data_IF_882980560012
#
_entry.id   IF_882980560012
#
_cell.length_a   1.000
_cell.length_b   1.000
_cell.length_c   1.000
_cell.angle_alpha   90.00
_cell.angle_beta   90.00
_cell.angle_gamma   90.00
#
_symmetry.space_group_name_H-M   'P 1'
#
loop_
_entity.id
_entity.type
_entity.pdbx_description
1 polymer ?
#
# COMPACT_ATOMS: atom_id res chain seq x y z
N UNK A 1 5.29 -3.79 -25.54
CA UNK A 1 3.99 -3.45 -25.80
C UNK A 1 3.66 -1.67 -26.73
N UNK A 2 2.80 -1.66 -27.50
CA UNK A 2 2.63 0.30 -28.36
C UNK A 2 2.56 0.62 -27.00
N UNK A 3 3.08 1.98 -27.62
CA UNK A 3 2.94 3.37 -26.58
C UNK A 3 1.45 3.42 -26.06
N UNK A 4 0.37 3.13 -26.83
CA UNK A 4 -0.49 3.60 -26.55
C UNK A 4 -1.24 2.48 -25.57
N UNK A 5 -0.90 0.92 -25.42
CA UNK A 5 -1.19 -0.26 -24.55
C UNK A 5 -0.51 0.81 -23.21
N UNK A 6 0.87 0.75 -23.22
CA UNK A 6 1.31 1.25 -22.08
C UNK A 6 0.44 2.65 -21.84
N UNK A 7 0.16 3.61 -22.23
CA UNK A 7 -0.53 4.66 -21.96
C UNK A 7 -1.32 4.46 -20.54
N UNK A 8 -2.64 3.11 -21.82
CA UNK A 8 -4.10 2.96 -21.07
C UNK A 8 -4.18 2.37 -19.74
N UNK A 9 -2.70 1.30 -20.10
CA UNK A 9 -2.43 0.62 -18.40
C UNK A 9 -2.22 1.56 -16.97
N UNK A 10 -1.47 2.26 -17.59
CA UNK A 10 -1.05 3.50 -16.93
C UNK A 10 -2.08 4.21 -16.19
N UNK A 11 -3.21 4.99 -17.24
CA UNK A 11 -4.03 5.59 -17.04
C UNK A 11 -5.37 5.11 -16.46
N UNK A 12 -5.60 3.62 -16.37
CA UNK A 12 -6.71 2.72 -15.59
C UNK A 12 -6.18 2.77 -14.05
N UNK A 13 -4.89 2.69 -14.19
CA UNK A 13 -3.73 2.33 -12.58
C UNK A 13 -4.63 3.57 -12.16
N UNK A 14 -4.10 4.81 -12.61
CA UNK A 14 -4.11 5.91 -12.24
C UNK A 14 -5.77 6.47 -11.58
N UNK A 15 -6.76 6.05 -12.48
CA UNK A 15 -8.19 6.40 -12.01
C UNK A 15 -8.29 4.93 -11.38
N UNK A 16 -8.22 4.35 -11.05
CA UNK A 16 -8.24 3.17 -9.95
C UNK A 16 -7.64 3.34 -8.73
N UNK A 17 -6.64 4.29 -8.74
CA UNK A 17 -5.75 4.57 -7.50
C UNK A 17 -6.60 4.94 -6.28
N UNK A 18 -7.47 6.36 -6.62
CA UNK A 18 -8.42 6.84 -5.44
C UNK A 18 -9.67 6.03 -5.86
N UNK A 19 -10.00 5.20 -6.80
CA UNK A 19 -11.64 4.37 -7.04
C UNK A 19 -12.38 5.42 -8.00
N UNK A 20 -13.12 4.23 -8.32
CA UNK A 20 -14.00 4.69 -9.64
C UNK A 20 -15.03 5.79 -8.81
N UNK A 21 -15.58 5.17 -7.64
CA UNK A 21 -16.80 6.07 -6.69
C UNK A 21 -16.31 6.93 -6.37
N UNK A 22 -14.97 7.03 -6.20
CA UNK A 22 -14.40 8.54 -5.61
C UNK A 22 -14.75 9.80 -6.81
N UNK A 23 -14.10 9.21 -8.15
CA UNK A 23 -14.56 9.76 -9.38
C UNK A 23 -15.44 10.00 -9.33
N UNK A 24 -16.57 9.14 -9.43
CA UNK A 24 -18.08 9.51 -9.77
C UNK A 24 -18.89 10.18 -9.04
N UNK A 25 -18.67 10.27 -7.79
CA UNK A 25 -19.39 10.90 -6.50
C UNK A 25 -19.01 12.70 -6.89
N UNK A 26 -17.64 12.65 -7.22
CA UNK A 26 -17.10 14.02 -7.27
C UNK A 26 -17.38 14.68 -8.75
N UNK A 27 -17.71 13.99 -9.73
CA UNK A 27 -18.36 14.42 -10.66
C UNK A 27 -19.69 14.59 -11.32
N UNK A 28 -20.25 13.37 -10.92
CA UNK A 28 -21.72 13.25 -10.82
C UNK A 28 -22.51 13.26 -9.76
N UNK A 29 -22.13 14.13 -8.91
CA UNK A 29 -23.01 14.08 -7.53
C UNK A 29 -24.83 13.71 -7.67
N UNK A 30 -25.29 14.03 -8.57
CA UNK A 30 -27.00 13.87 -9.28
C UNK A 30 -27.25 12.24 -9.65
N UNK A 31 -26.33 11.54 -9.31
CA UNK A 31 -26.15 9.75 -10.56
C UNK A 31 -26.64 9.32 -9.07
N UNK A 32 -26.10 9.73 -8.14
CA UNK A 32 -25.27 8.44 -7.08
C UNK A 32 -26.28 8.55 -6.20
N UNK A 33 -27.59 7.99 -5.95
CA UNK A 33 -29.01 8.75 -4.84
C UNK A 33 -28.52 7.09 -3.82
N UNK A 34 -27.77 6.58 -4.45
CA UNK A 34 -27.28 4.88 -3.18
C UNK A 34 -25.58 5.21 -2.70
N UNK A 35 -25.14 6.23 -3.02
CA UNK A 35 -23.90 6.22 -3.18
C UNK A 35 -22.71 6.48 -1.86
N UNK A 36 -23.36 6.69 -0.81
CA UNK A 36 -23.14 6.35 0.75
C UNK A 36 -22.85 4.85 1.46
N UNK A 37 -23.32 4.17 1.12
CA UNK A 37 -22.65 2.64 1.20
C UNK A 37 -21.71 2.28 0.52
N UNK A 38 -21.77 2.36 -1.14
CA UNK A 38 -20.76 2.52 -1.91
C UNK A 38 -19.48 2.73 -1.53
N UNK A 39 -19.51 4.47 -0.95
CA UNK A 39 -18.34 5.15 -0.66
C UNK A 39 -18.12 4.74 0.78
N UNK A 40 -18.84 3.93 1.74
CA UNK A 40 -18.37 3.45 2.89
C UNK A 40 -17.44 2.54 2.50
N UNK A 41 -17.69 1.28 1.36
CA UNK A 41 -17.22 0.17 0.83
C UNK A 41 -15.79 0.77 0.87
N UNK A 42 -15.32 1.72 0.04
CA UNK A 42 -14.21 1.73 -0.94
C UNK A 42 -13.33 3.60 0.29
N UNK A 43 -13.78 3.39 0.86
CA UNK A 43 -13.13 4.52 2.23
C UNK A 43 -12.90 3.44 2.83
N UNK A 44 -11.22 2.88 3.06
CA UNK A 44 -10.60 1.82 3.47
C UNK A 44 -10.28 2.83 5.09
N UNK A 45 -10.31 1.31 5.42
CA UNK A 45 -9.73 1.47 7.42
C UNK A 45 -10.92 1.78 8.36
N UNK A 46 -10.56 1.59 9.99
CA UNK A 46 -11.46 1.22 10.89
C UNK A 46 -12.15 3.27 11.28
N UNK A 47 -11.25 3.77 10.77
CA UNK A 47 -11.59 5.37 11.43
C UNK A 47 -11.69 5.84 10.40
N UNK A 48 -12.94 6.37 10.12
CA UNK A 48 -13.40 7.32 8.60
C UNK A 48 -13.53 8.99 9.41
N UNK A 49 -12.45 9.96 8.64
CA UNK A 49 -12.23 11.48 8.61
C UNK A 49 -12.87 11.95 8.08
N UNK A 50 -13.96 12.62 8.52
CA UNK A 50 -14.59 13.40 7.17
C UNK A 50 -14.52 14.45 7.08
N UNK A 51 -13.87 15.42 5.84
CA UNK A 51 -13.40 16.47 5.34
C UNK A 51 -14.87 17.74 5.59
N UNK A 52 -15.54 17.20 5.38
CA UNK A 52 -17.30 18.13 5.02
C UNK A 52 -18.37 17.52 5.04
N UNK A 53 -19.22 17.45 5.83
CA UNK A 53 -20.71 17.15 6.09
C UNK A 53 -21.00 16.69 4.35
N UNK A 54 -20.67 16.69 3.48
CA UNK A 54 -21.04 16.87 2.49
C UNK A 54 -19.93 15.56 1.82
N UNK A 55 -20.21 14.83 0.97
CA UNK A 55 -19.58 13.74 0.38
C UNK A 55 -18.82 13.92 -0.26
N UNK A 56 -19.29 14.69 -1.52
CA UNK A 56 -19.27 15.28 -2.97
C UNK A 56 -17.84 15.76 -2.69
N UNK A 57 -17.94 17.24 -1.45
CA UNK A 57 -17.13 17.75 -1.16
C UNK A 57 -16.20 17.46 -1.16
N UNK A 58 -16.02 16.53 -0.03
CA UNK A 58 -15.06 15.84 0.16
C UNK A 58 -13.57 15.11 -0.53
N UNK A 59 -15.12 14.36 -1.55
CA UNK A 59 -14.38 13.60 -2.93
C UNK A 59 -13.71 14.57 -3.62
N UNK A 60 -14.31 15.99 -3.77
CA UNK A 60 -13.67 17.24 -4.67
C UNK A 60 -12.01 16.90 -4.29
N UNK A 61 -12.19 17.37 -3.35
CA UNK A 61 -10.86 18.11 -2.73
C UNK A 61 -9.54 16.70 -2.11
N UNK A 62 -9.99 15.72 -2.23
CA UNK A 62 -9.26 14.41 -2.19
C UNK A 62 -8.70 14.29 -3.61
N UNK A 63 -9.72 14.22 -5.12
CA UNK A 63 -9.32 14.33 -6.13
C UNK A 63 -8.27 15.49 -6.84
N UNK A 64 -8.38 16.38 -5.68
CA UNK A 64 -7.45 17.94 -6.38
C UNK A 64 -6.29 17.80 -5.96
N UNK A 65 -6.22 17.39 -4.83
CA UNK A 65 -4.84 16.37 -3.74
C UNK A 65 -4.15 15.85 -4.46
N UNK A 66 -4.50 14.51 -4.88
CA UNK A 66 -4.24 13.84 -6.07
C UNK A 66 -3.91 14.39 -7.27
N UNK A 67 -4.84 14.95 -8.16
CA UNK A 67 -4.55 15.38 -9.65
C UNK A 67 -2.97 16.40 -9.24
N UNK A 68 -3.05 17.48 -7.66
CA UNK A 68 -1.90 18.38 -7.80
C UNK A 68 -0.19 17.61 -7.80
N UNK A 69 -0.44 16.22 -6.65
CA UNK A 69 0.49 15.13 -6.47
C UNK A 69 0.86 14.94 -8.01
N UNK A 70 -0.08 14.02 -8.60
CA UNK A 70 0.23 13.73 -10.45
C UNK A 70 1.06 14.88 -11.26
N UNK A 71 0.43 15.92 -11.25
CA UNK A 71 0.89 16.97 -12.00
C UNK A 71 2.70 17.82 -11.65
N UNK A 72 2.56 17.48 -10.25
CA UNK A 72 4.31 18.20 -9.65
C UNK A 72 5.19 16.76 -9.68
N UNK A 73 4.64 15.69 -9.70
CA UNK A 73 5.50 14.11 -10.16
C UNK A 73 6.19 14.26 -11.49
N UNK A 74 4.90 14.91 -12.79
CA UNK A 74 5.63 14.97 -13.97
C UNK A 74 6.73 15.89 -14.05
N UNK A 75 6.00 16.84 -13.66
CA UNK A 75 6.89 18.17 -13.76
C UNK A 75 8.76 17.81 -12.92
N UNK A 76 8.21 17.15 -11.93
CA UNK A 76 9.82 16.65 -10.82
C UNK A 76 10.54 15.68 -12.09
N UNK A 77 9.78 14.72 -12.61
CA UNK A 77 10.78 13.60 -13.77
C UNK A 77 10.91 14.59 -14.83
N UNK A 78 10.15 15.48 -15.57
CA UNK A 78 10.87 16.08 -16.22
C UNK A 78 12.00 16.61 -16.43
N UNK A 79 11.74 17.39 -15.21
CA UNK A 79 13.02 18.30 -14.66
C UNK A 79 14.41 17.07 -14.24
N UNK A 80 14.46 16.24 -13.89
CA UNK A 80 15.32 15.26 -13.62
C UNK A 80 16.13 14.38 -15.04
N UNK A 81 15.45 14.70 -16.22
CA UNK A 81 15.80 14.46 -17.71
C UNK A 81 14.76 13.22 -18.73
N UNK A 82 13.91 13.14 -17.34
CA UNK A 82 12.95 11.75 -18.17
C UNK A 82 12.26 12.29 -19.05
N UNK A 83 12.15 11.63 -20.23
CA UNK A 83 11.28 11.58 -21.90
C UNK A 83 9.47 12.15 -21.22
N UNK A 84 8.84 12.66 -22.07
CA UNK A 84 7.32 13.51 -21.72
C UNK A 84 6.57 12.08 -21.60
N UNK A 85 6.76 11.03 -22.68
CA UNK A 85 5.58 10.03 -22.38
C UNK A 85 5.97 9.10 -21.08
N UNK A 86 7.39 8.89 -20.72
CA UNK A 86 7.83 8.49 -19.42
C UNK A 86 7.02 9.13 -18.15
N UNK A 87 7.61 10.34 -18.23
CA UNK A 87 7.51 11.62 -17.11
C UNK A 87 5.91 11.46 -16.58
N UNK A 88 5.00 11.17 -17.79
CA UNK A 88 3.27 10.89 -17.59
C UNK A 88 2.94 9.80 -17.30
N UNK A 89 4.01 8.68 -17.64
CA UNK A 89 3.00 7.30 -17.43
C UNK A 89 3.86 6.79 -15.83
N UNK A 90 5.15 7.00 -15.63
CA UNK A 90 5.40 7.05 -14.26
C UNK A 90 4.84 7.78 -13.23
N UNK A 91 4.49 8.22 -13.25
CA UNK A 91 3.85 9.41 -12.22
C UNK A 91 2.18 9.40 -12.22
N UNK A 92 1.98 8.48 -13.29
CA UNK A 92 0.37 8.13 -13.16
C UNK A 92 0.45 6.90 -12.18
N UNK A 93 1.77 6.26 -12.29
CA UNK A 93 1.52 4.95 -11.88
C UNK A 93 2.11 5.06 -10.20
N UNK A 94 2.94 5.85 -9.81
CA UNK A 94 3.57 6.36 -8.72
C UNK A 94 2.55 6.73 -7.97
N UNK A 95 1.74 8.01 -8.18
CA UNK A 95 0.85 8.62 -7.69
C UNK A 95 -0.02 7.49 -7.56
N UNK A 96 -1.31 6.83 -8.24
CA UNK A 96 -2.05 5.86 -7.96
C UNK A 96 -1.10 4.53 -7.06
N UNK A 97 0.32 4.66 -6.71
CA UNK A 97 0.57 3.49 -6.14
C UNK A 97 0.68 2.34 -6.56
N UNK A 98 0.65 1.98 -8.13
CA UNK A 98 0.07 1.03 -8.89
C UNK A 98 1.40 0.38 -9.45
N UNK A 99 2.61 1.18 -9.99
CA UNK A 99 3.80 0.27 -10.47
C UNK A 99 4.10 -0.15 -11.24
N UNK A 100 3.07 0.28 -12.61
CA UNK A 100 3.53 0.14 -14.35
C UNK A 100 4.29 0.70 -14.55
N UNK A 101 4.86 -0.03 -15.25
CA UNK A 101 6.37 0.89 -15.93
C UNK A 101 6.12 0.85 -17.46
N UNK A 102 7.15 1.50 -17.75
CA UNK A 102 7.26 1.61 -19.65
C UNK A 102 8.36 0.75 -19.91
N UNK A 103 9.13 0.80 -19.61
CA UNK A 103 10.10 -0.69 -19.15
C UNK A 103 10.32 -1.38 -18.67
N UNK A 104 10.90 -2.77 -19.42
CA UNK A 104 11.31 -4.20 -18.25
C UNK A 104 11.82 -3.83 -16.81
N UNK A 105 12.86 -3.23 -16.90
CA UNK A 105 13.74 -3.04 -15.92
C UNK A 105 13.02 -1.70 -15.38
N UNK A 106 11.85 -1.66 -15.31
CA UNK A 106 11.71 -0.41 -14.00
C UNK A 106 12.06 0.80 -13.85
N UNK A 107 12.07 1.88 -12.95
CA UNK A 107 13.13 2.81 -12.62
C UNK A 107 14.51 2.74 -12.98
N UNK A 108 15.21 1.49 -12.47
CA UNK A 108 16.60 1.12 -13.00
C UNK A 108 16.93 0.98 -14.32
N UNK A 109 16.61 1.14 -15.44
CA UNK A 109 16.20 1.30 -16.88
C UNK A 109 17.43 3.07 -17.11
N UNK A 110 16.61 3.38 -16.16
CA UNK A 110 16.79 4.65 -16.23
C UNK A 110 18.13 5.58 -15.79
N UNK A 111 18.64 4.74 -15.13
CA UNK A 111 20.50 4.89 -14.25
C UNK A 111 20.62 6.50 -13.49
N UNK A 112 19.16 7.06 -12.83
CA UNK A 112 19.33 8.29 -12.67
C UNK A 112 19.11 8.19 -11.06
N UNK A 113 20.21 8.61 -10.70
CA UNK A 113 19.68 8.69 -9.15
C UNK A 113 18.31 9.66 -8.71
N UNK A 114 18.41 10.99 -9.37
CA UNK A 114 17.20 11.80 -8.96
C UNK A 114 16.07 11.29 -9.38
N UNK A 115 16.09 10.73 -10.53
CA UNK A 115 14.38 10.33 -10.90
C UNK A 115 14.51 9.06 -9.90
N UNK A 116 14.95 8.21 -9.13
CA UNK A 116 15.08 7.30 -7.93
C UNK A 116 14.25 8.08 -6.53
N UNK A 117 15.23 9.27 -6.33
CA UNK A 117 14.36 9.93 -5.49
C UNK A 117 13.37 10.87 -5.99
N UNK A 118 13.02 11.52 -6.84
CA UNK A 118 11.88 11.71 -7.52
C UNK A 118 10.76 10.63 -7.32
N UNK A 119 11.24 9.60 -7.35
CA UNK A 119 9.98 8.38 -7.28
C UNK A 119 9.65 7.80 -5.90
N UNK A 120 10.62 7.30 -5.09
CA UNK A 120 10.59 7.09 -3.92
C UNK A 120 9.83 8.36 -3.16
N UNK A 121 9.98 9.58 -3.21
CA UNK A 121 9.31 11.20 -2.45
C UNK A 121 7.92 10.83 -2.82
N UNK A 122 7.27 10.32 -4.32
CA UNK A 122 6.08 10.70 -4.66
C UNK A 122 5.32 9.37 -4.50
N UNK A 123 5.89 8.34 -4.35
CA UNK A 123 5.42 7.11 -3.56
C UNK A 123 4.96 7.09 -2.32
N UNK A 124 5.95 8.07 -1.25
CA UNK A 124 6.04 7.96 -0.05
C UNK A 124 4.69 9.06 0.14
N UNK A 125 4.41 10.26 -0.41
CA UNK A 125 3.33 11.02 -0.54
C UNK A 125 2.27 10.11 -0.50
N UNK A 126 2.13 9.56 -1.87
CA UNK A 126 0.78 8.78 -2.08
C UNK A 126 0.83 7.80 -1.57
N UNK A 127 1.22 7.40 -0.46
CA UNK A 127 1.45 6.46 0.96
C UNK A 127 0.39 7.22 2.03
N UNK A 128 0.54 8.30 2.28
CA UNK A 128 0.20 9.23 3.34
C UNK A 128 -1.69 9.66 3.11
N UNK A 129 -2.28 9.79 3.89
CA UNK A 129 -3.59 9.88 3.76
C UNK A 129 -4.09 11.12 3.85
N UNK A 130 -4.88 11.32 2.15
CA UNK A 130 -4.88 11.94 1.74
C UNK A 130 -5.76 13.24 2.19
N UNK A 131 -6.79 12.58 2.88
CA UNK A 131 -7.46 13.74 3.84
C UNK A 131 -6.81 14.68 4.71
N UNK A 132 -5.67 13.97 4.85
CA UNK A 132 -4.36 14.97 6.47
C UNK A 132 -4.19 15.33 5.42
N UNK A 133 -3.17 15.05 4.28
CA UNK A 133 -2.10 15.89 3.44
C UNK A 133 -3.46 17.25 3.04
N UNK A 134 -4.08 17.21 2.66
CA UNK A 134 -5.40 18.15 2.90
C UNK A 134 -5.29 19.03 3.62
N UNK A 135 -5.68 18.20 4.66
CA UNK A 135 -6.26 19.44 5.91
C UNK A 135 -4.40 20.44 6.17
N UNK A 136 -3.39 19.53 6.11
CA UNK A 136 -2.40 20.25 6.30
C UNK A 136 -1.84 21.05 5.40
N UNK A 137 -2.00 20.84 4.02
CA UNK A 137 -1.67 22.16 2.82
C UNK A 137 -2.60 23.41 3.17
N UNK A 138 -3.78 23.13 3.16
CA UNK A 138 -5.08 23.88 3.68
C UNK A 138 -4.72 24.66 4.39
N UNK A 139 -4.80 24.05 6.05
CA UNK A 139 -4.53 24.82 6.80
C UNK A 139 -2.98 25.08 7.77
N UNK A 140 -2.37 25.47 6.21
CA UNK A 140 -1.11 25.27 6.77
C UNK A 140 -0.34 25.40 8.02
N UNK A 141 -0.78 23.67 8.44
CA UNK A 141 -0.11 23.66 9.60
C UNK A 141 0.63 22.31 9.13
N UNK A 142 1.63 22.23 8.95
CA UNK A 142 2.24 20.89 8.83
C UNK A 142 2.76 20.23 10.44
N UNK A 143 2.48 20.48 11.33
CA UNK A 143 2.35 20.05 12.55
C UNK A 143 1.18 19.16 12.78
N UNK A 144 0.11 19.33 12.40
CA UNK A 144 -0.84 18.44 11.90
C UNK A 144 -0.57 17.03 11.66
N UNK A 145 0.39 16.61 10.27
CA UNK A 145 1.07 15.83 10.40
C UNK A 145 1.40 15.11 10.84
N UNK A 146 2.50 15.81 11.79
CA UNK A 146 3.32 14.95 12.67
C UNK A 146 2.75 14.29 13.82
N UNK A 147 1.70 15.08 14.32
CA UNK A 147 0.92 14.94 15.48
C UNK A 147 0.10 13.68 15.35
N UNK A 148 -0.44 13.09 13.93
CA UNK A 148 -1.26 12.51 13.73
C UNK A 148 -0.40 10.76 14.01
N UNK A 149 -1.06 9.59 14.73
CA UNK A 149 -0.62 8.37 15.33
C UNK A 149 -0.01 7.97 14.06
N UNK A 150 -0.98 7.43 12.92
CA UNK A 150 -0.48 6.67 11.97
C UNK A 150 0.30 7.22 10.85
N UNK A 151 0.82 8.59 11.10
CA UNK A 151 1.65 9.30 9.90
C UNK A 151 2.84 9.00 10.81
N UNK A 152 3.03 9.18 11.82
CA UNK A 152 4.39 8.68 13.01
C UNK A 152 4.60 7.19 12.59
N UNK A 153 3.87 6.55 12.75
CA UNK A 153 3.70 4.86 12.50
C UNK A 153 4.53 4.37 11.47
N UNK A 154 3.75 5.14 10.27
CA UNK A 154 4.16 4.64 8.86
C UNK A 154 5.23 5.20 8.58
N UNK A 155 5.83 6.92 8.93
CA UNK A 155 7.39 7.18 8.86
C UNK A 155 8.15 6.48 9.58
N UNK A 156 7.89 6.08 11.21
CA UNK A 156 8.95 5.28 11.70
C UNK A 156 9.17 3.83 11.05
N UNK A 157 8.04 3.10 10.50
CA UNK A 157 8.39 2.19 9.91
C UNK A 157 9.53 2.36 8.59
N UNK A 158 9.33 3.65 8.00
CA UNK A 158 10.02 3.49 6.51
C UNK A 158 11.28 3.78 7.29
N UNK A 159 11.88 5.17 7.86
CA UNK A 159 13.00 5.10 8.39
C UNK A 159 13.56 4.05 8.67
N UNK A 160 12.95 2.95 9.88
CA UNK A 160 13.89 2.22 10.57
C UNK A 160 14.15 1.12 9.65
N UNK A 161 13.25 0.62 8.95
CA UNK A 161 13.44 -0.18 7.40
C UNK A 161 14.80 -0.15 6.46
N UNK A 162 14.66 1.58 6.55
CA UNK A 162 15.80 2.40 5.78
C UNK A 162 16.96 1.92 6.11
N UNK A 163 17.02 2.84 7.26
CA UNK A 163 18.16 2.43 8.19
C UNK A 163 18.96 0.95 8.07
N UNK A 164 17.97 0.11 8.30
CA UNK A 164 18.67 -1.24 8.58
C UNK A 164 18.85 -1.40 7.41
N UNK A 165 18.44 -1.68 6.21
CA UNK A 165 18.71 -2.09 4.59
C UNK A 165 20.01 -1.31 4.49
N UNK A 166 19.94 -0.30 4.37
CA UNK A 166 21.45 0.36 4.19
C UNK A 166 22.39 -0.37 5.00
N UNK A 167 22.69 -0.65 6.01
CA UNK A 167 23.24 -0.85 7.08
C UNK A 167 23.63 -2.46 6.53
N UNK A 168 22.82 -3.26 6.22
CA UNK A 168 22.67 -4.63 5.76
C UNK A 168 23.72 -4.70 4.34
N UNK A 169 23.25 -3.74 3.65
CA UNK A 169 23.85 -3.25 2.12
C UNK A 169 24.98 -3.17 2.00
N UNK A 170 25.48 -1.77 2.30
CA UNK A 170 27.22 -1.57 3.34
C UNK A 170 27.60 -2.92 3.72
N UNK A 171 27.43 -3.47 5.15
CA UNK A 171 28.40 -4.30 5.36
C UNK A 171 28.37 -5.42 5.16
N UNK A 172 27.35 -6.36 4.22
CA UNK A 172 27.42 -7.72 3.27
C UNK A 172 27.87 -7.48 1.89
N UNK A 173 27.11 -6.47 1.29
CA UNK A 173 27.01 -6.50 0.19
C UNK A 173 27.88 -5.37 -0.88
N UNK A 174 29.26 -4.56 0.28
CA UNK A 174 30.08 -3.63 0.04
C UNK A 174 29.57 -2.63 -1.18
N UNK A 175 28.32 -2.19 -0.69
CA UNK A 175 27.96 -1.06 -1.31
C UNK A 175 28.07 0.28 -0.73
N UNK A 176 28.31 1.34 -1.85
CA UNK A 176 28.59 2.74 -1.83
C UNK A 176 27.59 3.31 -0.25
N UNK A 177 27.83 3.63 0.46
CA UNK A 177 26.75 4.41 1.64
C UNK A 177 25.43 5.38 0.83
N UNK A 178 25.77 6.09 -0.79
CA UNK A 178 24.66 6.94 -1.02
C UNK A 178 24.04 5.76 -2.22
N UNK A 179 24.56 5.09 -2.47
CA UNK A 179 23.75 3.64 -3.24
C UNK A 179 23.09 2.68 -2.49
N UNK A 180 23.08 2.62 -1.52
CA UNK A 180 22.78 1.57 -0.50
C UNK A 180 21.48 2.15 0.52
N UNK A 181 22.01 3.77 0.26
CA UNK A 181 20.04 4.55 1.00
C UNK A 181 19.45 4.51 0.01
N UNK A 182 19.73 5.02 -1.02
CA UNK A 182 18.94 5.45 -2.37
C UNK A 182 18.19 3.83 -2.39
N UNK A 183 19.13 2.93 -2.64
CA UNK A 183 18.11 2.02 -2.96
C UNK A 183 17.56 1.13 -1.90
N UNK A 184 18.06 1.43 -0.64
CA UNK A 184 17.00 1.23 0.01
C UNK A 184 15.97 1.35 0.83
N UNK A 185 15.71 3.49 0.22
CA UNK A 185 14.65 3.89 0.80
C UNK A 185 13.77 3.36 -0.73
N UNK A 186 14.24 3.46 -1.67
CA UNK A 186 13.73 3.45 -3.13
C UNK A 186 12.51 2.04 -2.19
N UNK A 187 13.32 1.45 -2.32
CA UNK A 187 12.56 -0.40 -2.27
C UNK A 187 11.62 -0.77 -1.36
N UNK A 188 12.34 -0.12 0.54
CA UNK A 188 11.37 0.74 1.40
C UNK A 188 9.67 1.32 1.32
N UNK A 189 9.99 1.99 0.53
CA UNK A 189 8.77 2.93 0.10
C UNK A 189 8.24 2.40 -0.87
N UNK A 190 8.50 1.67 -1.92
CA UNK A 190 7.54 1.24 -2.62
C UNK A 190 7.22 -0.10 -2.28
N UNK A 191 7.76 -0.81 -1.53
CA UNK A 191 7.16 -2.03 -1.13
C UNK A 191 6.07 -1.80 -0.10
N UNK A 192 6.23 -0.95 1.54
CA UNK A 192 5.00 -0.99 1.94
C UNK A 192 4.07 0.53 1.62
N UNK A 193 4.31 1.08 0.36
CA UNK A 193 3.05 1.76 -0.36
C UNK A 193 2.59 1.02 -1.19
N UNK A 194 2.71 -0.35 -1.95
CA UNK A 194 2.73 -1.20 -2.54
C UNK A 194 2.30 -0.87 -3.53
N UNK A 195 3.48 -0.02 -4.21
CA UNK A 195 3.54 0.78 -5.64
C UNK A 195 3.97 -0.54 -6.18
N UNK A 196 5.15 -0.77 -6.23
CA UNK A 196 5.98 -2.43 -6.95
C UNK A 196 6.87 -1.92 -7.87
N UNK A 197 7.40 -0.63 -8.06
CA UNK A 197 8.47 -0.48 -8.62
C UNK A 197 9.55 -0.45 -8.46
N UNK A 198 10.91 -0.69 -8.90
CA UNK A 198 12.29 -0.90 -8.71
C UNK A 198 12.91 -0.43 -8.78
N UNK A 199 13.92 -0.16 -8.20
CA UNK A 199 15.39 0.60 -8.80
C UNK A 199 16.93 -0.21 -8.91
N UNK A 200 16.61 -1.52 -8.19
CA UNK A 200 17.98 -2.40 -7.64
C UNK A 200 17.34 -3.52 -7.99
N UNK A 201 17.44 -5.02 -7.79
CA UNK A 201 17.21 -5.94 -8.42
C UNK A 201 17.97 -6.64 -6.65
N UNK A 202 16.59 -6.51 -5.63
CA UNK A 202 16.40 -6.77 -4.44
C UNK A 202 16.89 -8.81 -3.90
N UNK A 203 16.76 -9.46 -5.22
CA UNK A 203 16.64 -10.63 -4.70
C UNK A 203 18.22 -10.83 -4.98
N UNK A 204 19.18 -10.10 -5.52
CA UNK A 204 20.79 -9.88 -4.73
C UNK A 204 21.19 -9.39 -3.26
N UNK A 205 20.28 -9.20 -2.74
CA UNK A 205 20.47 -8.78 -1.52
C UNK A 205 20.22 -9.72 -0.28
N UNK A 206 21.04 -9.32 0.98
CA UNK A 206 20.68 -10.64 2.19
C UNK A 206 19.77 -11.15 2.38
N UNK A 207 19.30 -12.36 2.59
CA UNK A 207 18.22 -13.20 2.94
C UNK A 207 17.47 -12.22 3.81
N UNK A 208 18.08 -11.22 5.23
CA UNK A 208 17.27 -10.86 6.05
C UNK A 208 16.58 -9.21 5.66
N UNK A 209 17.08 -8.94 4.59
CA UNK A 209 16.64 -7.68 3.77
C UNK A 209 15.02 -8.19 3.54
N UNK A 210 14.82 -9.47 2.96
CA UNK A 210 13.43 -10.19 2.20
C UNK A 210 12.94 -9.85 3.80
N UNK A 211 12.81 -10.45 4.60
CA UNK A 211 12.16 -10.66 5.87
C UNK A 211 11.48 -8.83 6.11
N UNK A 212 12.57 -8.02 6.30
CA UNK A 212 11.87 -7.00 6.40
C UNK A 212 11.50 -6.23 4.78
N UNK A 213 11.16 -6.82 3.73
CA UNK A 213 10.40 -6.52 3.20
C UNK A 213 9.40 -6.79 2.83
N UNK A 214 9.48 -8.22 3.25
CA UNK A 214 8.05 -8.94 3.61
C UNK A 214 7.17 -8.14 4.69
N UNK A 215 7.84 -7.68 5.41
CA UNK A 215 6.96 -6.65 6.90
C UNK A 215 6.72 -5.76 5.76
N UNK A 216 6.97 -4.87 5.11
CA UNK A 216 6.54 -3.60 4.73
C UNK A 216 5.28 -4.58 3.42
N UNK A 217 5.09 -5.46 2.43
CA UNK A 217 4.14 -5.60 1.81
C UNK A 217 3.17 -6.09 3.04
N UNK A 218 3.41 -6.33 4.30
CA UNK A 218 2.15 -6.87 5.28
C UNK A 218 1.65 -5.83 5.65
N UNK A 219 2.46 -4.66 5.98
CA UNK A 219 1.85 -3.28 6.83
C UNK A 219 1.30 -2.41 5.89
N UNK A 220 1.72 -1.70 4.61
CA UNK A 220 1.27 -1.19 3.78
C UNK A 220 1.61 0.65 4.33
N UNK A 221 0.94 1.22 3.28
CA UNK A 221 0.42 2.58 3.96
C UNK A 221 -0.24 3.38 4.68
N UNK A 222 -1.00 4.85 4.79
CA UNK A 222 -1.95 5.18 5.60
C UNK A 222 -2.90 4.67 4.94
N UNK A 223 -4.25 4.92 5.83
CA UNK A 223 -5.67 4.60 5.61
C UNK A 223 -6.28 5.67 4.94
N UNK A 224 -6.62 5.55 3.80
CA UNK A 224 -6.88 6.68 2.80
C UNK A 224 -6.35 7.36 1.75
N UNK A 225 -4.91 6.51 1.76
CA UNK A 225 -4.13 6.74 0.74
C UNK A 225 -4.08 5.76 -0.44
N UNK A 226 -3.79 5.62 -2.02
CA UNK A 226 -3.81 4.78 -2.65
C UNK A 226 -3.38 3.41 -2.53
N UNK A 227 -2.42 3.36 -1.47
CA UNK A 227 -1.67 2.00 -0.82
C UNK A 227 -2.54 1.29 -0.92
N UNK A 228 -2.39 -0.15 -0.92
CA UNK A 228 -2.93 -1.50 -0.29
C UNK A 228 -2.73 -2.02 0.93
N UNK A 229 -2.68 -3.16 0.85
CA UNK A 229 -2.04 -3.85 2.71
C UNK A 229 -2.76 -3.99 3.31
N UNK A 230 -2.24 -4.12 4.77
CA UNK A 230 -3.49 -4.41 6.07
C UNK A 230 -3.70 -2.50 6.39
N UNK A 231 -2.79 -1.80 5.80
CA UNK A 231 -3.18 -0.26 6.34
C UNK A 231 -2.32 -0.19 7.55
N UNK A 232 -1.44 1.17 7.67
CA UNK A 232 -0.83 1.14 8.88
C UNK A 232 -1.30 1.45 10.37
N UNK A 233 -2.85 2.02 10.06
CA UNK A 233 -3.50 2.18 11.29
C UNK A 233 -4.08 1.02 11.99
N UNK A 234 -4.15 0.28 10.97
CA UNK A 234 -4.29 -1.53 12.01
C UNK A 234 -3.06 -1.88 12.52
N UNK A 235 -2.08 -1.54 11.98
CA UNK A 235 -0.92 -2.08 12.85
C UNK A 235 -0.56 -0.94 14.19
N UNK A 236 -0.96 0.10 13.74
CA UNK A 236 -0.93 0.94 15.20
C UNK A 236 -2.23 0.45 16.06
N UNK A 237 -3.02 0.23 15.86
CA UNK A 237 -4.46 -0.47 16.65
C UNK A 237 -3.93 -1.51 17.57
N UNK A 238 -3.04 -2.75 16.44
CA UNK A 238 -2.96 -3.91 17.02
C UNK A 238 -1.67 -3.70 18.14
N UNK A 239 -0.41 -2.61 18.25
CA UNK A 239 0.33 -2.16 19.18
C UNK A 239 -0.60 -1.46 20.43
N UNK A 240 -1.32 -1.42 20.06
CA UNK A 240 -2.25 -0.31 20.94
C UNK A 240 -2.87 -1.57 22.19
N UNK A 241 -3.23 -2.32 21.11
CA UNK A 241 -4.42 -3.76 21.67
C UNK A 241 -3.31 -4.58 22.86
N UNK A 242 -2.22 -4.96 22.49
CA UNK A 242 -1.25 -6.01 22.60
C UNK A 242 -0.70 -5.12 23.82
N UNK A 243 -0.64 -3.77 24.05
CA UNK A 243 0.08 -2.99 24.84
C UNK A 243 -1.08 -3.08 26.26
N UNK A 244 -2.24 -2.71 25.85
CA UNK A 244 -3.51 -2.63 26.71
C UNK A 244 -3.25 -4.05 27.33
N UNK A 245 -3.34 -5.03 26.70
CA UNK A 245 -3.40 -6.68 27.06
C UNK A 245 -2.24 -6.76 28.19
N UNK A 246 -1.55 -6.08 28.20
CA UNK A 246 -0.03 -6.35 29.27
C UNK A 246 -0.67 -5.78 30.44
N UNK A 247 -1.38 -4.00 30.24
CA UNK A 247 -1.73 -3.01 31.06
C UNK A 247 -2.49 -4.23 31.88
N UNK A 248 -4.02 -5.26 31.27
CA UNK A 248 -4.72 -5.28 31.92
C UNK A 248 -4.55 -6.88 32.93
N UNK A 249 -3.17 -7.48 32.22
CA UNK A 249 -2.90 -8.55 33.33
C UNK A 249 -2.11 -8.07 34.47
N UNK A 250 -1.59 -7.03 34.34
CA UNK A 250 -1.07 -5.81 35.39
C UNK A 250 -1.70 -5.43 36.45
N UNK A 251 -2.90 -4.75 35.99
CA UNK A 251 -3.74 -3.97 36.51
C UNK A 251 -5.31 -4.66 36.14
N UNK A 252 -6.16 -5.94 36.82
CA UNK A 252 -7.48 -6.50 36.44
C UNK A 252 -8.41 -5.77 36.08
N UNK A 253 -8.89 -5.21 37.47
CA UNK A 253 -10.13 -3.89 37.44
C UNK A 253 -9.74 -2.74 36.86
N UNK A 254 -8.37 -2.20 36.07
CA UNK A 254 -8.09 -1.45 35.47
C UNK A 254 -9.33 -1.05 34.08
N UNK A 255 -9.98 -0.06 33.76
CA UNK A 255 -10.96 0.52 32.82
C UNK A 255 -9.99 0.96 31.66
N UNK A 256 -9.06 0.84 30.83
CA UNK A 256 -8.15 0.69 29.88
C UNK A 256 -8.62 1.27 28.17
N UNK A 257 -9.24 2.64 28.13
CA UNK A 257 -9.82 3.37 27.39
C UNK A 257 -9.14 3.12 25.82
N UNK A 258 -9.36 2.71 25.11
CA UNK A 258 -8.17 2.30 23.88
C UNK A 258 -8.47 3.71 23.21
N UNK A 259 -7.39 4.92 22.70
CA UNK A 259 -7.40 6.24 22.06
C UNK A 259 -6.50 6.25 20.92
N UNK A 260 -7.09 6.70 19.80
CA UNK A 260 -6.47 7.23 18.69
C UNK A 260 -6.51 8.22 18.00
N UNK A 261 -5.68 9.76 18.53
CA UNK A 261 -5.11 10.83 17.73
C UNK A 261 -6.63 11.29 18.83
N UNK A 262 -7.13 10.91 19.99
CA UNK A 262 -7.98 11.53 20.86
C UNK A 262 -9.65 10.87 20.10
N UNK A 263 -9.78 9.87 20.16
CA UNK A 263 -11.11 9.05 19.44
C UNK A 263 -10.87 7.91 20.22
N UNK A 264 -11.76 7.71 20.86
CA UNK A 264 -12.22 6.17 21.23
C UNK A 264 -12.56 5.06 20.05
N UNK A 265 -11.74 4.23 20.87
CA UNK A 265 -12.32 3.29 19.85
C UNK A 265 -13.08 2.07 20.63
N UNK A 266 -14.04 1.47 20.17
CA UNK A 266 -15.31 0.93 20.66
C UNK A 266 -14.09 -0.70 20.74
N UNK A 267 -14.93 -1.70 21.57
CA UNK A 267 -14.82 -3.07 21.32
C UNK A 267 -14.94 -3.55 20.05
N UNK A 268 -16.02 -3.52 19.82
CA UNK A 268 -16.70 -4.17 18.58
C UNK A 268 -15.51 -4.04 16.98
N UNK A 269 -14.77 -2.64 17.19
CA UNK A 269 -13.94 -2.19 16.29
C UNK A 269 -12.58 -3.02 16.44
N UNK A 270 -12.13 -3.29 17.98
CA UNK A 270 -11.07 -4.23 18.36
C UNK A 270 -11.14 -5.33 18.22
N UNK A 271 -12.35 -6.21 18.26
CA UNK A 271 -13.20 -7.66 17.70
C UNK A 271 -12.50 -7.86 16.30
N UNK A 272 -13.05 -6.34 15.38
CA UNK A 272 -13.20 -6.44 14.23
C UNK A 272 -11.63 -6.32 13.51
N UNK A 273 -10.93 -5.92 14.16
CA UNK A 273 -9.55 -5.92 13.74
C UNK A 273 -8.86 -7.28 14.22
N UNK A 274 -8.90 -7.66 15.19
CA UNK A 274 -8.48 -8.88 15.45
C UNK A 274 -8.84 -10.05 14.76
N UNK A 275 -10.07 -9.97 14.59
CA UNK A 275 -10.76 -10.62 13.39
C UNK A 275 -10.41 -10.72 11.97
N UNK A 276 -9.74 -9.54 11.67
CA UNK A 276 -9.10 -9.42 10.51
C UNK A 276 -7.67 -9.94 10.16
N UNK A 277 -7.18 -8.99 11.00
CA UNK A 277 -5.44 -9.56 10.87
C UNK A 277 -5.59 -10.99 11.07
N UNK A 278 -6.15 -11.72 12.14
CA UNK A 278 -6.57 -13.17 11.95
C UNK A 278 -6.79 -14.22 10.80
N UNK A 279 -7.72 -13.28 9.96
CA UNK A 279 -8.08 -14.01 8.98
C UNK A 279 -7.31 -13.42 7.55
N UNK A 280 -6.23 -12.65 7.80
CA UNK A 280 -5.12 -12.28 6.48
C UNK A 280 -4.36 -12.77 6.71
N UNK A 281 -3.79 -13.50 7.89
CA UNK A 281 -2.79 -14.59 8.57
C UNK A 281 -3.26 -15.95 7.54
N UNK A 282 -4.50 -16.31 8.54
CA UNK A 282 -5.10 -17.76 8.04
C UNK A 282 -4.84 -17.72 6.57
N UNK A 283 -5.27 -16.80 5.90
CA UNK A 283 -5.16 -16.83 4.25
C UNK A 283 -4.04 -17.08 3.84
N UNK A 284 -3.06 -16.12 3.93
CA UNK A 284 -1.80 -16.06 3.59
C UNK A 284 -1.05 -17.52 3.36
N UNK A 285 -1.15 -18.29 4.93
CA UNK A 285 -0.87 -19.49 5.29
C UNK A 285 -1.30 -20.62 4.49
N UNK A 286 -2.84 -20.66 3.95
CA UNK A 286 -3.33 -21.66 3.61
C UNK A 286 -2.89 -21.66 1.70
N UNK A 287 -2.95 -19.97 1.42
CA UNK A 287 -2.70 -19.99 -0.13
C UNK A 287 -1.44 -20.23 -0.34
N UNK A 288 -0.16 -19.41 0.62
CA UNK A 288 1.31 -20.14 0.44
C UNK A 288 1.49 -21.71 0.63
N UNK A 289 0.99 -22.66 1.40
CA UNK A 289 0.82 -23.86 1.54
C UNK A 289 0.41 -24.51 0.23
N UNK A 290 -1.16 -24.09 -0.74
CA UNK A 290 -1.35 -24.53 -1.72
C UNK A 290 -0.58 -24.90 -2.67
N UNK A 291 0.14 -22.97 -2.20
CA UNK A 291 1.60 -22.82 -3.69
C UNK A 291 2.37 -23.85 -3.44
N UNK A 292 2.72 -24.19 -2.32
CA UNK A 292 4.28 -24.91 -1.90
C UNK A 292 4.08 -26.41 -2.92
N UNK A 293 2.35 -27.09 -2.47
CA UNK A 293 1.98 -27.92 -3.00
C UNK A 293 1.94 -28.37 -4.06
N UNK A 294 1.88 -26.70 -5.02
CA UNK A 294 2.07 -27.01 -6.36
C UNK A 294 3.53 -27.10 -7.00
N UNK A 295 4.36 -26.94 -5.87
CA UNK A 295 6.02 -27.46 -6.69
C UNK A 295 6.62 -25.98 -6.59
N UNK A 296 6.11 -24.92 -5.63
CA UNK A 296 6.85 -23.40 -5.94
C UNK A 296 7.59 -23.17 -4.60
N UNK A 297 8.45 -22.98 -4.59
CA UNK A 297 9.62 -22.03 -3.83
C UNK A 297 8.72 -21.88 -2.31
N UNK A 298 9.42 -22.59 -1.48
CA UNK A 298 8.68 -21.67 -0.03
C UNK A 298 8.98 -20.03 0.22
N UNK A 299 10.04 -20.01 -0.07
CA UNK A 299 10.38 -18.02 -0.08
C UNK A 299 9.39 -17.54 -1.34
N UNK A 300 9.13 -18.08 -2.35
CA UNK A 300 8.36 -17.78 -3.41
C UNK A 300 6.96 -18.13 -3.25
N UNK A 301 6.49 -19.01 -2.93
CA UNK A 301 5.07 -19.19 -2.10
C UNK A 301 4.40 -18.27 -0.96
N UNK A 302 5.25 -17.76 -0.35
CA UNK A 302 5.17 -16.83 0.52
C UNK A 302 5.40 -15.67 0.51
N UNK A 303 6.25 -15.09 -0.38
CA UNK A 303 6.02 -13.59 -1.20
C UNK A 303 5.02 -13.08 -2.29
N UNK A 304 4.85 -14.53 -2.93
CA UNK A 304 3.46 -14.21 -4.03
C UNK A 304 2.64 -14.09 -3.25
N UNK A 305 2.20 -14.81 -2.22
CA UNK A 305 0.52 -14.84 -1.82
C UNK A 305 0.61 -13.47 -0.98
N UNK A 306 1.71 -12.97 -0.60
CA UNK A 306 1.73 -11.65 0.59
C UNK A 306 1.98 -10.30 -0.34
N UNK A 307 2.19 -10.68 -1.69
CA UNK A 307 2.43 -9.53 -2.75
C UNK A 307 0.77 -9.50 -3.72
N UNK A 308 0.63 -10.61 -3.66
CA UNK A 308 -0.82 -10.67 -4.28
C UNK A 308 -2.20 -10.10 -3.47
N UNK A 309 -2.01 -10.81 -1.87
CA UNK A 309 -2.95 -10.30 -0.98
C UNK A 309 -2.63 -8.25 -0.10
N UNK A 310 -1.24 -7.75 -0.52
CA UNK A 310 -0.78 -6.89 -0.20
C UNK A 310 -1.23 -5.35 -1.73
N UNK A 311 -1.48 -6.61 -3.05
CA UNK A 311 -1.61 -6.03 -4.49
C UNK A 311 0.01 -4.97 -4.30
N UNK A 312 1.00 -5.47 -4.19
CA UNK A 312 2.31 -4.73 -4.03
C UNK A 312 2.99 -4.80 -5.62
N UNK A 313 2.79 -6.17 -6.20
CA UNK A 313 3.11 -6.65 -7.11
C UNK A 313 4.57 -7.48 -7.65
N UNK A 314 5.77 -6.81 -7.05
CA UNK A 314 7.02 -7.69 -6.94
C UNK A 314 7.37 -9.20 -5.91
N UNK A 315 7.65 -10.09 -6.27
CA UNK A 315 8.18 -10.85 -5.38
C UNK A 315 9.63 -11.00 -5.12
N UNK A 316 9.67 -11.87 -3.48
CA UNK A 316 11.57 -11.86 -3.37
C UNK A 316 11.63 -13.17 -3.17
N UNK A 317 12.54 -14.01 -3.80
CA UNK A 317 13.01 -14.92 -4.28
C UNK A 317 14.16 -15.54 -5.15
N UNK A 318 14.69 -16.75 -5.28
CA UNK A 318 15.77 -17.17 -5.68
C UNK A 318 15.05 -17.61 -7.03
N UNK A 319 13.91 -18.13 -7.24
CA UNK A 319 13.24 -18.74 -8.72
C UNK A 319 12.73 -17.65 -9.47
N UNK A 320 11.82 -16.94 -8.85
CA UNK A 320 10.93 -15.58 -9.36
C UNK A 320 10.81 -14.71 -8.71
N UNK A 321 12.22 -13.58 -8.51
CA UNK A 321 12.97 -12.45 -8.34
C UNK A 321 11.81 -11.65 -8.68
N UNK A 322 11.98 -10.15 -7.75
CA UNK A 322 11.22 -8.88 -8.41
C UNK A 322 11.53 -7.98 -9.66
N UNK A 323 12.04 -8.72 -10.37
CA UNK A 323 12.20 -8.59 -11.70
C UNK A 323 11.98 -9.14 -12.98
N UNK A 324 11.55 -10.67 -12.53
CA UNK A 324 10.85 -11.65 -13.09
C UNK A 324 9.98 -11.39 -13.30
N UNK A 325 9.17 -12.53 -14.42
CA UNK A 325 8.16 -12.38 -15.23
C UNK A 325 7.52 -13.54 -14.18
N UNK A 326 5.81 -13.67 -13.75
CA UNK A 326 5.11 -14.49 -13.16
C UNK A 326 4.41 -15.72 -14.02
N UNK A 327 4.87 -15.52 -15.37
CA UNK A 327 4.23 -16.36 -16.85
C UNK A 327 4.35 -17.78 -16.03
N UNK A 328 5.60 -18.11 -15.81
CA UNK A 328 6.25 -19.60 -15.52
C UNK A 328 5.41 -20.29 -14.47
N UNK A 329 4.20 -19.63 -13.33
CA UNK A 329 3.86 -20.62 -12.71
C UNK A 329 2.68 -21.20 -13.18
N UNK A 330 2.55 -22.53 -12.97
CA UNK A 330 1.27 -23.09 -12.90
C UNK A 330 -0.07 -22.16 -13.03
N UNK A 331 -0.73 -22.42 -13.30
CA UNK A 331 -2.53 -22.30 -14.16
C UNK A 331 -3.31 -21.98 -13.08
N UNK A 332 -3.13 -22.97 -11.91
CA UNK A 332 -4.36 -23.26 -10.67
C UNK A 332 -3.01 -21.94 -10.19
N UNK A 333 -2.13 -21.83 -9.63
CA UNK A 333 -1.23 -20.84 -8.74
C UNK A 333 -2.16 -19.25 -9.47
N UNK A 334 -2.43 -19.15 -10.59
CA UNK A 334 -2.16 -17.96 -11.33
C UNK A 334 -4.10 -17.67 -10.64
N UNK A 335 -4.88 -18.75 -10.75
CA UNK A 335 -6.09 -18.37 -10.36
C UNK A 335 -6.04 -17.79 -8.87
N UNK A 336 -5.50 -18.66 -8.19
CA UNK A 336 -5.01 -18.56 -6.60
C UNK A 336 -4.64 -16.58 -6.27
N UNK A 337 -3.72 -16.69 -7.15
CA UNK A 337 -3.19 -15.03 -7.22
C UNK A 337 -4.42 -14.03 -7.55
N UNK A 338 -4.86 -14.31 -8.84
CA UNK A 338 -6.04 -13.35 -9.26
C UNK A 338 -6.87 -13.04 -7.95
N UNK A 339 -7.60 -14.59 -7.35
CA UNK A 339 -8.43 -14.20 -6.22
C UNK A 339 -7.47 -13.83 -4.81
N UNK A 340 -6.73 -13.69 -4.76
CA UNK A 340 -5.87 -12.99 -3.89
C UNK A 340 -5.89 -11.77 -4.01
N UNK A 341 -5.69 -11.06 -5.02
CA UNK A 341 -5.50 -9.41 -5.77
C UNK A 341 -7.07 -9.25 -5.57
N UNK A 342 -8.09 -9.99 -5.88
CA UNK A 342 -9.51 -9.43 -5.45
C UNK A 342 -9.79 -8.79 -4.06
N UNK A 343 -9.46 -9.74 -3.38
CA UNK A 343 -9.73 -9.80 -1.97
C UNK A 343 -9.25 -8.86 -1.21
N UNK A 344 -7.23 -8.94 -1.49
CA UNK A 344 -6.67 -7.63 -0.96
C UNK A 344 -7.54 -6.12 -1.55
N UNK A 345 -7.44 -6.15 -2.16
CA UNK A 345 -8.13 -4.74 -2.98
C UNK A 345 -9.54 -4.24 -2.27
N UNK A 346 -10.92 -5.38 -2.21
CA UNK A 346 -11.89 -5.28 -2.06
C UNK A 346 -11.81 -5.27 -0.17
N UNK A 347 -10.87 -5.86 0.18
CA UNK A 347 -11.35 -5.56 1.49
C UNK A 347 -11.80 -7.28 2.16
N UNK A 348 -11.11 -7.51 3.07
CA UNK A 348 -11.16 -9.28 3.12
C UNK A 348 -12.50 -9.58 3.56
N UNK A 349 -13.35 -9.15 4.63
CA UNK A 349 -14.67 -9.14 4.77
C UNK A 349 -15.81 -9.32 4.14
N UNK A 350 -15.37 -8.26 3.07
CA UNK A 350 -16.35 -7.29 2.20
C UNK A 350 -16.68 -8.90 0.93
N UNK A 351 -15.43 -9.43 0.40
CA UNK A 351 -15.35 -10.68 -0.35
C UNK A 351 -15.69 -12.17 0.09
N UNK A 352 -15.09 -12.15 1.12
CA UNK A 352 -15.42 -13.52 1.94
C UNK A 352 -16.67 -13.56 2.33
N UNK A 353 -17.39 -12.77 2.97
CA UNK A 353 -18.83 -12.44 3.58
C UNK A 353 -19.62 -13.03 2.39
N UNK A 354 -19.26 -12.96 1.00
CA UNK A 354 -20.31 -13.51 0.02
C UNK A 354 -20.24 -15.29 -0.39
N UNK A 355 -19.23 -15.94 0.66
CA UNK A 355 -19.01 -17.26 0.38
C UNK A 355 -19.96 -17.37 1.34
N UNK A 356 -20.54 -16.72 2.67
CA UNK A 356 -21.13 -17.80 3.85
C UNK A 356 -22.23 -17.54 3.72
N UNK A 357 -23.17 -18.75 3.82
CA UNK A 357 -24.52 -19.08 3.89
C UNK A 357 -25.48 -18.03 4.20
N UNK A 358 -25.02 -17.61 4.92
CA UNK A 358 -26.17 -16.29 5.83
C UNK A 358 -25.86 -15.45 4.90
N UNK A 359 -25.57 -14.85 4.12
CA UNK A 359 -25.66 -13.80 3.11
C UNK A 359 -26.35 -13.69 2.40
N UNK A 360 -26.76 -15.17 1.58
CA UNK A 360 -27.77 -16.07 0.57
C UNK A 360 -29.22 -16.22 1.74
N UNK A 361 -29.27 -16.21 2.80
CA UNK A 361 -30.45 -16.42 3.56
C UNK A 361 -31.24 -14.90 3.23
N UNK A 362 -32.67 -15.51 2.95
CA UNK A 362 -33.73 -14.28 3.46
C UNK A 362 -34.46 -14.50 4.66
N UNK A 363 -34.32 -13.29 5.42
CA UNK A 363 -34.59 -12.63 6.22
C UNK A 363 -35.66 -12.46 6.45
#
# INVERSE_FOLDING_TARGET
LPKGLLFWRSLTQWIGGLGIVFFTVAILPSLVGGSVKVFAAEATGPIKSKLHPRISTSAKWIWMVYLVLTVACILSYKVCGMGWFDAFNYSMTSTATGGFATESGSIMTFHSPAEEYVSALFCFLSGVNFTLLYASVIGMDIKKLFKNSEFRFYTIMVLSFTIFITFELVWRNHYEIEHAFRSAIFQVVSFITTTGLFSDDAGKWPHVTWVVLAACMFFGGCSGSTSGGLKSIRGVMLLKVVRNEFRQILHPNAVLPMKIDGVNISQSKRVTLLGFVGLYLILTLFCAFTMIALGIDNTNAITITLSCLGNVGPTLGMEIGPTMSWAQLPDFAKWICSFLMLVGRLELFTVLVLFTPAFWKKN
#
